data_IF_313427954987
#
_entry.id   IF_313427954987
#
_cell.length_a   1.000
_cell.length_b   1.000
_cell.length_c   1.000
_cell.angle_alpha   90.00
_cell.angle_beta   90.00
_cell.angle_gamma   90.00
#
_symmetry.space_group_name_H-M   'P 1'
#
loop_
_entity.id
_entity.type
_entity.pdbx_description
1 polymer ?
#
# COMPACT_ATOMS: atom_id res chain seq x y z
N UNK A 1 -67.63 -18.57 -103.82
CA UNK A 1 -66.81 -18.89 -102.87
C UNK A 1 -67.78 -18.82 -101.34
N UNK A 2 -68.46 -18.96 -100.89
CA UNK A 2 -68.87 -18.64 -100.03
C UNK A 2 -68.75 -19.11 -98.71
N UNK A 3 -68.34 -17.93 -97.32
CA UNK A 3 -68.89 -18.31 -95.60
C UNK A 3 -67.74 -17.45 -95.49
N UNK A 4 -68.15 -16.44 -94.59
CA UNK A 4 -69.28 -16.29 -93.15
C UNK A 4 -68.80 -16.50 -91.54
N UNK A 5 -68.54 -16.58 -90.56
CA UNK A 5 -69.33 -15.63 -90.30
C UNK A 5 -68.69 -15.50 -88.27
N UNK A 6 -68.73 -13.89 -87.70
CA UNK A 6 -69.08 -13.20 -86.27
C UNK A 6 -68.70 -14.50 -85.09
N UNK A 7 -68.13 -13.48 -84.23
CA UNK A 7 -68.90 -12.97 -83.06
C UNK A 7 -67.68 -12.28 -82.21
N UNK A 8 -68.07 -10.98 -81.74
CA UNK A 8 -67.75 -10.23 -81.06
C UNK A 8 -68.56 -9.40 -79.69
N UNK A 9 -68.13 -8.97 -78.57
CA UNK A 9 -68.56 -8.83 -77.56
C UNK A 9 -69.26 -9.00 -76.49
N UNK A 10 -69.51 -8.62 -75.27
CA UNK A 10 -68.91 -7.89 -74.75
C UNK A 10 -68.85 -8.65 -72.98
N UNK A 11 -67.50 -8.58 -72.13
CA UNK A 11 -67.29 -8.86 -71.20
C UNK A 11 -66.99 -7.02 -70.32
N UNK A 12 -68.04 -6.78 -70.02
CA UNK A 12 -67.64 -5.12 -69.09
C UNK A 12 -68.02 -4.73 -67.80
N UNK A 13 -67.69 -5.96 -67.09
CA UNK A 13 -68.54 -5.99 -65.67
C UNK A 13 -67.50 -6.10 -64.57
N UNK A 14 -66.59 -6.28 -64.88
CA UNK A 14 -65.19 -7.40 -63.85
C UNK A 14 -64.64 -5.76 -63.15
N UNK A 15 -64.38 -4.67 -63.65
CA UNK A 15 -63.56 -3.47 -63.65
C UNK A 15 -63.82 -2.55 -62.10
N UNK A 16 -65.36 -2.56 -61.85
CA UNK A 16 -65.61 -1.29 -61.30
C UNK A 16 -66.35 -1.19 -60.03
N UNK A 17 -65.77 -2.75 -59.08
CA UNK A 17 -66.56 -2.75 -57.73
C UNK A 17 -65.55 -2.94 -56.76
N UNK A 18 -64.18 -2.14 -56.86
CA UNK A 18 -63.65 -2.08 -55.56
C UNK A 18 -62.99 -0.57 -55.46
N UNK A 19 -64.05 0.12 -55.63
CA UNK A 19 -63.79 1.88 -54.93
C UNK A 19 -64.84 2.10 -53.97
N UNK A 20 -64.29 1.39 -53.18
CA UNK A 20 -65.12 2.17 -51.69
C UNK A 20 -65.06 1.25 -50.45
N UNK A 21 -64.13 1.02 -49.64
CA UNK A 21 -64.59 1.90 -48.51
C UNK A 21 -63.33 2.42 -47.75
N UNK A 22 -62.56 3.24 -48.67
CA UNK A 22 -61.51 3.72 -48.55
C UNK A 22 -61.41 4.58 -47.35
N UNK A 23 -62.60 5.76 -47.34
CA UNK A 23 -62.87 6.10 -46.36
C UNK A 23 -63.22 6.25 -44.79
N UNK A 24 -63.50 4.73 -44.52
CA UNK A 24 -63.35 4.40 -42.98
C UNK A 24 -62.07 3.73 -42.38
N UNK A 25 -61.04 4.18 -43.44
CA UNK A 25 -59.88 2.96 -42.86
C UNK A 25 -58.76 4.62 -42.64
N UNK A 26 -58.96 5.43 -42.45
CA UNK A 26 -58.55 6.80 -42.47
C UNK A 26 -58.26 7.01 -40.69
N UNK A 27 -59.15 7.16 -40.30
CA UNK A 27 -59.38 7.35 -38.78
C UNK A 27 -58.37 6.32 -37.75
N UNK A 28 -58.85 5.47 -38.18
CA UNK A 28 -58.09 4.07 -37.24
C UNK A 28 -56.66 3.73 -37.95
N UNK A 29 -56.53 4.32 -38.76
CA UNK A 29 -54.90 3.99 -39.21
C UNK A 29 -54.27 5.72 -38.40
N UNK A 30 -55.30 6.59 -38.51
CA UNK A 30 -54.48 8.14 -37.42
C UNK A 30 -54.32 7.53 -36.24
N UNK A 31 -55.54 7.19 -35.12
CA UNK A 31 -55.34 6.73 -34.21
C UNK A 31 -54.10 5.69 -33.99
N UNK A 32 -54.14 4.72 -34.75
CA UNK A 32 -53.04 3.56 -34.38
C UNK A 32 -51.59 4.32 -34.25
N UNK A 33 -51.52 4.94 -35.41
CA UNK A 33 -50.14 5.74 -35.69
C UNK A 33 -49.87 7.05 -34.36
N UNK A 34 -51.22 7.42 -33.64
CA UNK A 34 -50.69 8.53 -32.39
C UNK A 34 -50.27 7.55 -31.51
N UNK A 35 -51.39 6.36 -31.17
CA UNK A 35 -50.85 5.48 -30.13
C UNK A 35 -49.41 4.96 -29.90
N UNK A 36 -49.05 4.66 -31.43
CA UNK A 36 -47.90 4.27 -31.65
C UNK A 36 -46.47 5.25 -31.35
N UNK A 37 -46.96 6.27 -31.94
CA UNK A 37 -45.78 7.30 -31.68
C UNK A 37 -46.11 8.00 -29.79
N UNK A 38 -46.82 7.79 -29.17
CA UNK A 38 -47.08 7.55 -27.85
C UNK A 38 -46.43 7.07 -26.66
N UNK A 39 -46.61 5.35 -27.37
CA UNK A 39 -45.59 4.29 -26.76
C UNK A 39 -44.57 4.38 -27.30
N UNK A 40 -43.74 4.86 -28.28
CA UNK A 40 -42.23 5.08 -28.72
C UNK A 40 -41.86 6.49 -27.87
N UNK A 41 -42.87 7.54 -27.32
CA UNK A 41 -41.90 8.50 -26.50
C UNK A 41 -41.92 7.88 -24.77
N UNK A 42 -43.20 7.05 -24.33
CA UNK A 42 -42.88 6.54 -23.28
C UNK A 42 -41.80 5.50 -23.29
N UNK A 43 -41.52 4.65 -24.13
CA UNK A 43 -40.41 3.51 -24.30
C UNK A 43 -38.68 4.51 -23.87
N UNK A 44 -39.30 5.68 -25.12
CA UNK A 44 -37.89 6.54 -24.64
C UNK A 44 -37.29 7.02 -23.30
N UNK A 45 -38.13 7.26 -22.96
CA UNK A 45 -38.43 7.98 -21.81
C UNK A 45 -37.66 6.73 -20.94
N UNK A 46 -38.32 5.98 -20.59
CA UNK A 46 -37.91 4.30 -19.96
C UNK A 46 -36.44 3.93 -20.10
N UNK A 47 -36.39 3.93 -21.53
CA UNK A 47 -35.08 3.63 -21.74
C UNK A 47 -34.13 4.86 -21.47
N UNK A 48 -34.05 5.82 -21.48
CA UNK A 48 -33.58 7.12 -20.46
C UNK A 48 -32.64 7.02 -19.59
N UNK A 49 -33.96 6.34 -18.67
CA UNK A 49 -33.95 6.15 -17.02
C UNK A 49 -33.21 4.63 -16.96
N UNK A 50 -33.26 3.73 -18.14
CA UNK A 50 -32.27 2.51 -17.65
C UNK A 50 -30.97 3.44 -17.75
N UNK A 51 -30.29 3.58 -19.38
CA UNK A 51 -29.50 4.26 -19.29
C UNK A 51 -28.81 4.77 -18.39
N UNK A 52 -29.73 5.72 -17.57
CA UNK A 52 -29.16 6.50 -16.31
C UNK A 52 -28.58 5.54 -15.20
N UNK A 53 -29.37 4.50 -14.89
CA UNK A 53 -29.17 4.12 -13.80
C UNK A 53 -28.09 2.63 -14.26
N UNK A 54 -27.78 2.62 -15.64
CA UNK A 54 -26.84 1.88 -15.86
C UNK A 54 -25.04 2.70 -15.88
N UNK A 55 -25.45 3.79 -16.07
CA UNK A 55 -24.41 5.06 -15.84
C UNK A 55 -23.79 4.78 -14.54
N UNK A 56 -24.83 5.21 -13.54
CA UNK A 56 -24.69 4.99 -12.21
C UNK A 56 -24.25 3.79 -11.59
N UNK A 57 -24.50 3.00 -11.91
CA UNK A 57 -24.35 1.49 -11.41
C UNK A 57 -22.57 1.27 -11.91
N UNK A 58 -21.87 1.75 -12.98
CA UNK A 58 -21.19 1.53 -13.50
C UNK A 58 -20.33 2.34 -13.11
N UNK A 59 -20.60 3.68 -12.39
CA UNK A 59 -20.06 4.31 -11.71
C UNK A 59 -19.57 3.81 -10.19
N UNK A 60 -20.60 3.53 -9.65
CA UNK A 60 -20.35 2.98 -8.16
C UNK A 60 -19.43 1.44 -8.06
N UNK A 61 -19.66 0.51 -9.27
CA UNK A 61 -19.03 -0.16 -9.71
C UNK A 61 -17.21 0.16 -9.57
N UNK A 62 -17.24 1.02 -10.52
CA UNK A 62 -15.49 1.65 -10.37
C UNK A 62 -15.03 2.29 -9.46
N UNK A 63 -15.75 3.30 -8.22
CA UNK A 63 -15.95 3.72 -7.37
C UNK A 63 -15.27 2.32 -5.83
N UNK A 64 -16.05 1.33 -6.37
CA UNK A 64 -16.04 0.34 -5.65
C UNK A 64 -14.56 -0.87 -5.50
N UNK A 65 -14.68 -0.59 -6.57
CA UNK A 65 -13.40 -1.28 -6.89
C UNK A 65 -11.65 -0.48 -6.78
N UNK A 66 -12.03 0.79 -7.50
CA UNK A 66 -11.06 1.58 -6.80
C UNK A 66 -10.52 1.55 -4.95
N UNK A 67 -11.67 1.89 -4.04
CA UNK A 67 -11.58 1.52 -2.52
C UNK A 67 -11.10 0.06 -2.49
N UNK A 68 -11.54 -0.72 -3.12
CA UNK A 68 -10.73 -2.07 -2.75
C UNK A 68 -9.49 -2.25 -2.95
N UNK A 69 -8.68 -1.53 -4.17
CA UNK A 69 -7.17 -1.77 -4.24
C UNK A 69 -6.92 -0.44 -3.43
N UNK A 70 -7.13 0.87 -2.38
CA UNK A 70 -6.79 1.25 -1.29
C UNK A 70 -6.61 0.33 -0.17
N UNK A 71 -7.76 -0.45 0.34
CA UNK A 71 -7.76 -1.45 1.49
C UNK A 71 -6.39 -2.37 1.45
N UNK A 72 -6.70 -3.25 -0.04
CA UNK A 72 -5.26 -3.77 -0.02
C UNK A 72 -4.29 -3.47 0.18
N UNK A 73 -3.82 -2.51 -0.44
CA UNK A 73 -2.59 -1.25 -0.32
C UNK A 73 -2.66 -0.92 1.78
N UNK A 74 -3.47 -1.29 1.80
CA UNK A 74 -3.14 -0.87 3.48
C UNK A 74 -2.97 -1.97 3.94
N UNK A 75 -3.53 -2.74 3.88
CA UNK A 75 -3.56 -4.45 4.47
C UNK A 75 -1.45 -4.42 4.11
N UNK A 76 -1.61 -4.58 2.87
CA UNK A 76 -0.05 -4.78 2.57
C UNK A 76 0.86 -3.94 3.19
N UNK A 77 0.60 -2.69 3.30
CA UNK A 77 1.16 -1.59 4.25
C UNK A 77 1.10 -1.92 6.03
N UNK A 78 -0.09 -2.29 6.57
CA UNK A 78 0.68 -3.18 7.58
C UNK A 78 0.90 -4.22 7.73
N UNK A 79 1.10 -4.90 6.87
CA UNK A 79 1.83 -6.20 7.14
C UNK A 79 3.51 -5.66 6.80
N UNK A 80 3.80 -4.85 6.07
CA UNK A 80 5.47 -4.44 6.45
C UNK A 80 5.24 -3.44 7.79
N UNK A 81 4.45 -3.01 8.09
CA UNK A 81 4.71 -2.27 9.66
C UNK A 81 4.70 -3.48 10.59
N UNK A 82 3.82 -4.37 10.72
CA UNK A 82 3.76 -5.72 11.66
C UNK A 82 5.74 -6.27 11.28
N UNK A 83 6.35 -6.49 10.46
CA UNK A 83 7.51 -6.89 9.66
C UNK A 83 8.61 -6.03 10.54
N UNK A 84 8.29 -4.81 10.51
CA UNK A 84 9.24 -3.74 11.05
C UNK A 84 8.89 -3.46 12.75
N UNK A 85 7.70 -3.80 13.08
CA UNK A 85 7.75 -4.07 14.81
C UNK A 85 8.45 -4.65 15.01
N UNK A 86 8.52 -6.37 14.36
CA UNK A 86 9.37 -7.57 15.00
C UNK A 86 10.68 -7.44 14.77
N UNK A 87 11.28 -6.30 14.11
CA UNK A 87 12.39 -6.32 13.81
C UNK A 87 13.14 -5.47 14.86
N UNK A 88 12.19 -4.14 15.34
CA UNK A 88 12.48 -3.43 15.95
C UNK A 88 12.41 -3.92 17.72
N UNK A 89 11.84 -4.84 17.74
CA UNK A 89 11.58 -5.60 18.96
C UNK A 89 12.84 -7.00 19.24
N UNK A 90 13.25 -7.42 18.77
CA UNK A 90 14.18 -7.94 18.51
C UNK A 90 15.60 -7.13 18.73
N UNK A 91 15.88 -5.66 17.94
CA UNK A 91 16.35 -5.28 18.21
C UNK A 91 16.73 -4.04 19.64
N UNK A 92 15.40 -3.82 20.70
CA UNK A 92 15.53 -4.04 21.65
C UNK A 92 16.14 -4.85 22.65
N UNK A 93 15.33 -5.92 22.70
CA UNK A 93 16.46 -6.98 22.89
C UNK A 93 17.66 -7.61 23.41
N UNK A 94 18.57 -6.91 21.37
CA UNK A 94 19.86 -7.03 21.65
C UNK A 94 20.69 -5.68 22.85
N UNK A 95 19.89 -4.95 22.68
CA UNK A 95 20.25 -3.65 23.20
C UNK A 95 20.45 -3.57 24.69
N UNK A 96 19.55 -3.81 25.24
CA UNK A 96 18.92 -4.76 26.72
C UNK A 96 20.43 -5.51 26.67
N UNK A 97 20.46 -6.94 26.49
CA UNK A 97 21.34 -7.82 26.57
C UNK A 97 23.03 -7.00 26.72
N UNK A 98 23.06 -5.74 25.79
CA UNK A 98 24.60 -5.06 25.84
C UNK A 98 25.03 -4.34 26.71
N UNK A 99 23.54 -3.19 27.18
CA UNK A 99 23.32 -2.89 28.51
C UNK A 99 23.82 -3.83 29.30
N UNK A 100 23.56 -4.91 29.43
CA UNK A 100 23.75 -6.01 30.79
C UNK A 100 25.37 -6.12 30.75
N UNK A 101 25.58 -6.16 29.49
CA UNK A 101 26.77 -6.70 29.95
C UNK A 101 27.75 -5.60 29.67
N UNK A 102 27.53 -4.24 29.49
CA UNK A 102 28.35 -3.07 29.75
C UNK A 102 28.77 -2.45 31.61
N UNK A 103 27.04 -2.55 32.07
CA UNK A 103 27.72 -2.59 33.67
C UNK A 103 28.31 -4.11 34.23
N UNK A 104 28.29 -5.47 33.49
CA UNK A 104 29.44 -6.66 33.90
C UNK A 104 30.71 -5.68 33.74
N UNK A 105 30.91 -5.10 32.32
CA UNK A 105 32.59 -4.72 31.99
C UNK A 105 32.49 -3.20 33.03
N UNK A 106 32.08 -2.47 33.21
CA UNK A 106 32.50 -1.49 34.42
C UNK A 106 32.97 -2.01 35.38
N UNK A 107 31.94 -2.96 36.15
CA UNK A 107 32.29 -3.91 37.47
C UNK A 107 34.03 -4.15 37.18
N UNK A 108 34.62 -4.51 36.54
CA UNK A 108 35.14 -6.16 36.14
C UNK A 108 36.61 -4.73 35.48
N UNK A 109 36.11 -3.97 35.00
CA UNK A 109 37.56 -3.11 34.16
C UNK A 109 38.67 -2.67 35.43
N UNK A 110 38.00 -1.87 36.39
CA UNK A 110 38.44 -1.43 37.45
C UNK A 110 39.62 -2.21 38.45
N UNK A 111 39.48 -3.46 38.29
CA UNK A 111 39.81 -4.21 39.27
C UNK A 111 40.81 -4.48 37.62
N UNK A 112 40.65 -5.23 36.74
CA UNK A 112 41.66 -5.44 36.10
C UNK A 112 42.95 -4.65 35.82
N UNK A 113 42.27 -2.84 36.18
CA UNK A 113 43.29 -1.99 35.45
C UNK A 113 44.47 -2.01 36.67
N UNK A 114 43.67 -2.05 38.08
CA UNK A 114 44.33 -2.59 38.71
C UNK A 114 45.38 -3.05 39.19
N UNK A 115 45.24 -4.59 38.72
CA UNK A 115 45.97 -5.72 38.52
C UNK A 115 47.34 -5.51 37.12
N UNK A 116 46.50 -4.92 36.21
CA UNK A 116 47.66 -4.58 35.36
C UNK A 116 48.57 -3.42 35.82
N UNK A 117 48.41 -2.31 36.71
CA UNK A 117 49.31 -1.46 37.37
C UNK A 117 50.57 -2.22 37.94
N UNK A 118 49.66 -3.20 38.93
CA UNK A 118 50.48 -4.08 39.85
C UNK A 118 51.56 -4.72 39.13
N UNK A 119 51.08 -5.42 37.98
CA UNK A 119 52.01 -6.05 37.21
C UNK A 119 53.31 -5.53 36.45
N UNK A 120 52.70 -3.95 35.91
CA UNK A 120 53.89 -2.73 35.42
C UNK A 120 54.59 -2.70 36.40
N UNK A 121 54.28 -2.36 37.50
CA UNK A 121 55.11 -2.25 38.90
C UNK A 121 56.01 -3.20 39.09
N UNK A 122 55.97 -4.61 39.10
CA UNK A 122 56.64 -5.77 39.38
C UNK A 122 57.58 -5.79 37.85
N UNK A 123 57.17 -5.31 36.68
CA UNK A 123 57.83 -5.53 35.37
C UNK A 123 59.18 -4.19 35.34
N UNK A 124 58.64 -3.31 36.17
CA UNK A 124 59.76 -1.69 36.40
C UNK A 124 60.73 -2.41 37.35
N UNK A 125 60.31 -3.10 38.20
CA UNK A 125 61.47 -3.59 39.28
C UNK A 125 62.25 -4.70 39.06
N UNK A 126 61.82 -5.34 38.00
CA UNK A 126 62.64 -6.67 37.20
C UNK A 126 63.42 -6.45 35.96
N UNK A 127 63.20 -5.26 35.42
CA UNK A 127 63.81 -4.46 34.14
C UNK A 127 65.31 -3.64 34.43
N UNK A 128 65.59 -3.71 33.27
CA UNK A 128 67.01 -2.58 33.00
C UNK A 128 66.38 -1.41 33.72
N UNK A 129 67.22 -0.65 34.51
CA UNK A 129 66.90 1.06 35.35
C UNK A 129 67.17 1.65 34.39
N UNK A 130 65.78 2.00 33.83
CA UNK A 130 65.79 3.13 32.55
C UNK A 130 64.80 3.95 33.05
N UNK A 131 64.87 5.25 33.54
CA UNK A 131 63.98 6.20 33.82
C UNK A 131 63.09 6.13 34.62
N UNK A 132 63.60 5.23 35.53
CA UNK A 132 63.09 4.49 37.06
C UNK A 132 62.02 5.63 37.57
N UNK A 133 62.58 6.97 38.01
CA UNK A 133 61.94 8.05 38.60
C UNK A 133 60.42 8.23 37.54
N UNK A 134 60.64 8.28 36.56
CA UNK A 134 59.50 8.67 35.88
C UNK A 134 58.84 7.62 35.60
N UNK A 135 58.81 6.65 35.73
CA UNK A 135 58.33 5.02 34.91
C UNK A 135 57.18 4.82 36.38
N UNK A 136 58.03 5.52 37.54
CA UNK A 136 57.28 5.00 39.08
C UNK A 136 56.20 6.17 38.92
N UNK A 137 57.27 7.10 38.95
CA UNK A 137 55.75 8.39 38.99
C UNK A 137 54.46 8.29 38.31
N UNK A 138 54.88 7.82 36.53
CA UNK A 138 53.55 7.66 35.66
C UNK A 138 52.63 6.02 36.69
N UNK A 139 53.15 5.60 37.06
CA UNK A 139 51.97 4.24 37.50
C UNK A 139 51.75 4.42 39.14
N UNK A 140 52.21 5.53 39.75
CA UNK A 140 51.36 6.50 40.98
C UNK A 140 50.63 7.30 40.25
N UNK A 141 51.00 7.96 39.21
CA UNK A 141 49.48 8.60 38.80
C UNK A 141 48.38 8.22 38.43
N UNK A 142 48.57 7.03 37.41
CA UNK A 142 48.01 5.94 36.85
C UNK A 142 46.85 5.52 38.59
N UNK A 143 47.65 5.14 39.11
CA UNK A 143 46.63 4.37 40.04
C UNK A 143 46.06 5.19 41.49
N UNK A 144 46.73 6.71 41.36
CA UNK A 144 45.86 7.80 41.85
C UNK A 144 44.65 8.25 41.09
N UNK A 145 44.85 8.11 39.68
CA UNK A 145 43.34 8.53 39.22
C UNK A 145 42.77 7.62 39.42
N UNK A 146 42.36 6.05 39.81
CA UNK A 146 42.01 4.96 39.65
C UNK A 146 40.92 5.17 41.15
N UNK A 147 41.23 5.93 41.73
CA UNK A 147 40.47 6.05 43.02
C UNK A 147 39.98 7.61 43.00
N UNK A 148 39.78 8.30 41.83
CA UNK A 148 39.35 9.88 41.70
C UNK A 148 38.07 9.27 41.14
N UNK A 149 36.88 10.47 42.41
CA UNK A 149 35.40 10.18 41.43
C UNK A 149 35.73 10.95 40.73
N UNK A 150 36.15 11.79 40.21
CA UNK A 150 35.54 12.76 39.68
C UNK A 150 35.95 12.78 37.92
N UNK A 151 36.77 11.52 37.53
CA UNK A 151 36.84 10.99 36.46
C UNK A 151 35.98 9.52 36.01
N UNK A 152 35.66 9.91 34.99
CA UNK A 152 34.90 8.56 34.61
C UNK A 152 35.57 6.83 34.22
N UNK A 153 34.52 6.10 34.52
CA UNK A 153 35.13 5.38 34.27
C UNK A 153 36.18 4.56 33.10
N UNK A 154 35.35 4.87 31.75
CA UNK A 154 35.83 4.79 30.39
C UNK A 154 37.62 5.49 30.59
N UNK A 155 37.23 7.10 31.11
CA UNK A 155 38.53 7.53 30.88
C UNK A 155 39.42 6.83 31.51
N UNK A 156 39.70 6.38 33.04
CA UNK A 156 40.30 6.11 33.32
C UNK A 156 40.46 4.54 33.21
N UNK A 157 40.25 3.74 32.02
CA UNK A 157 40.25 2.49 31.32
C UNK A 157 41.00 3.10 29.90
N UNK A 158 40.76 4.43 29.17
CA UNK A 158 41.56 4.96 28.42
C UNK A 158 43.01 5.39 28.59
N UNK A 159 42.91 5.67 30.08
CA UNK A 159 44.91 6.39 30.58
C UNK A 159 45.24 5.45 30.99
N UNK A 160 44.52 4.22 31.22
CA UNK A 160 45.34 2.58 31.40
C UNK A 160 45.98 1.95 30.28
N UNK A 161 45.33 1.98 29.33
CA UNK A 161 45.60 1.74 27.77
C UNK A 161 46.52 2.28 27.21
N UNK A 162 46.66 3.68 27.48
CA UNK A 162 47.43 4.61 26.08
C UNK A 162 49.14 4.66 27.66
#
# INVERSE_FOLDING_TARGET
MTRNTRLALPLLVALGTIAAPSLLAQGNLEQIESEGLARNGERRDSQATVDALNAENRRLLEDYRGELRIVRGLEDYVAMLDQQLMAQDEEIGALEQSIGDVAVIERQILPLLARMLDSLERFIALDVPFLLPEREARVARLRAMLGRSDVTTAEKARRGFE
#
